data_IF_219619699065
#
_entry.id   IF_219619699065
#
_cell.length_a   1.000
_cell.length_b   1.000
_cell.length_c   1.000
_cell.angle_alpha   90.00
_cell.angle_beta   90.00
_cell.angle_gamma   90.00
#
_symmetry.space_group_name_H-M   'P 1'
#
loop_
_entity.id
_entity.type
_entity.pdbx_description
1 polymer ?
#
# COMPACT_ATOMS: atom_id res chain seq x y z
N UNK A 1 36.28 19.67 -18.99
CA UNK A 1 35.30 19.00 -18.81
C UNK A 1 35.05 18.58 -20.24
N UNK A 2 33.81 17.27 -19.33
CA UNK A 2 33.11 16.21 -20.24
C UNK A 2 32.07 17.37 -21.24
N UNK A 3 31.91 16.94 -22.46
CA UNK A 3 30.38 17.97 -22.83
C UNK A 3 29.89 16.68 -23.22
N UNK A 4 28.56 16.87 -22.47
CA UNK A 4 26.74 16.49 -22.34
C UNK A 4 26.74 16.73 -23.56
N UNK A 5 25.95 16.19 -24.26
CA UNK A 5 24.70 16.62 -25.46
C UNK A 5 23.37 15.54 -25.14
N UNK A 6 22.62 16.13 -24.72
CA UNK A 6 20.97 15.58 -25.14
C UNK A 6 20.47 16.10 -26.38
N UNK A 7 19.61 14.86 -26.64
CA UNK A 7 18.73 15.01 -27.91
C UNK A 7 17.36 14.58 -27.34
N UNK A 8 16.35 15.33 -27.59
CA UNK A 8 15.04 15.59 -27.45
C UNK A 8 14.46 15.35 -28.44
N UNK A 9 13.33 13.68 -28.85
CA UNK A 9 12.50 13.64 -30.08
C UNK A 9 11.36 13.09 -29.84
N UNK A 10 10.01 13.74 -30.04
CA UNK A 10 8.82 13.88 -29.38
C UNK A 10 8.00 12.23 -30.11
N UNK A 11 9.11 11.91 -30.93
CA UNK A 11 9.14 10.27 -31.61
C UNK A 11 9.24 9.47 -30.52
N UNK A 12 10.46 9.79 -29.66
CA UNK A 12 10.96 8.49 -28.61
C UNK A 12 10.05 8.48 -27.41
N UNK A 13 8.70 8.27 -27.96
CA UNK A 13 7.75 7.86 -26.87
C UNK A 13 8.42 6.60 -25.47
N UNK A 14 8.38 6.82 -24.02
CA UNK A 14 8.54 5.97 -23.34
C UNK A 14 6.95 5.46 -22.95
N UNK A 15 6.21 6.34 -22.61
CA UNK A 15 4.99 5.85 -22.24
C UNK A 15 4.18 7.05 -21.72
N UNK A 16 2.79 6.57 -21.30
CA UNK A 16 1.99 7.95 -20.68
C UNK A 16 2.16 7.71 -19.01
N UNK A 17 2.61 8.97 -18.91
CA UNK A 17 2.39 9.00 -17.18
C UNK A 17 1.43 8.94 -16.81
N UNK A 18 1.18 7.95 -16.09
CA UNK A 18 0.56 7.44 -15.06
C UNK A 18 0.27 8.51 -13.26
N UNK A 19 -0.44 9.64 -13.39
CA UNK A 19 -0.52 9.98 -12.37
C UNK A 19 -0.09 9.32 -10.74
N UNK A 20 -0.42 8.69 -10.62
CA UNK A 20 -0.09 8.12 -9.45
C UNK A 20 1.37 7.38 -9.10
N UNK A 21 1.87 7.89 -10.21
CA UNK A 21 3.67 7.64 -9.75
C UNK A 21 4.04 9.00 -8.89
N UNK A 22 3.47 9.79 -8.79
CA UNK A 22 4.01 10.83 -7.69
C UNK A 22 2.50 10.28 -6.61
N UNK A 23 2.49 9.02 -6.32
CA UNK A 23 2.01 9.13 -4.78
C UNK A 23 3.00 8.87 -3.70
N UNK A 24 1.82 9.23 -2.75
CA UNK A 24 2.99 8.87 -1.21
C UNK A 24 2.11 7.86 -0.26
N UNK A 25 2.74 7.65 1.04
CA UNK A 25 2.55 6.95 1.99
C UNK A 25 2.29 7.92 3.37
N UNK A 26 1.61 6.98 4.06
CA UNK A 26 1.21 7.24 5.41
C UNK A 26 1.24 6.06 6.30
N UNK A 27 2.02 5.83 6.89
CA UNK A 27 2.19 4.24 8.30
C UNK A 27 1.76 5.69 9.43
N UNK A 28 1.34 4.47 10.43
CA UNK A 28 1.48 4.57 11.91
C UNK A 28 3.00 4.16 12.20
N UNK A 29 3.61 5.01 12.34
CA UNK A 29 5.07 5.27 11.95
C UNK A 29 5.44 6.36 12.88
N UNK A 30 5.98 6.66 14.32
CA UNK A 30 6.21 7.98 14.91
C UNK A 30 5.26 8.81 14.86
N UNK A 31 5.67 9.79 14.25
CA UNK A 31 4.36 11.02 13.78
C UNK A 31 3.98 11.40 12.79
N UNK A 32 3.98 10.15 11.82
CA UNK A 32 3.51 10.47 10.53
C UNK A 32 1.67 10.81 10.67
N UNK A 33 1.18 10.22 11.47
CA UNK A 33 -0.50 10.38 11.97
C UNK A 33 -0.69 10.90 12.87
N UNK A 34 -0.03 10.95 14.30
CA UNK A 34 -0.32 11.79 15.37
C UNK A 34 0.86 12.45 15.48
N UNK A 35 0.09 13.88 15.62
CA UNK A 35 1.26 15.13 15.52
C UNK A 35 1.68 15.21 13.88
N UNK A 36 1.03 14.80 13.13
CA UNK A 36 1.52 14.72 11.50
C UNK A 36 0.48 15.30 11.14
N UNK A 37 -0.65 14.51 10.44
CA UNK A 37 -1.42 14.76 9.77
C UNK A 37 -2.39 15.10 10.63
N UNK A 38 -2.78 14.47 11.59
CA UNK A 38 -4.08 14.42 12.81
C UNK A 38 -3.03 14.91 14.23
N UNK A 39 -4.25 15.99 14.56
CA UNK A 39 -3.65 16.55 16.12
C UNK A 39 -4.97 17.45 16.20
N UNK A 40 -5.73 16.93 17.53
CA UNK A 40 -6.94 17.77 17.61
C UNK A 40 -7.15 18.52 18.74
N UNK A 41 -6.21 18.94 19.36
CA UNK A 41 -5.72 20.48 19.75
C UNK A 41 -4.76 21.50 19.83
N UNK A 42 -4.14 21.05 17.94
CA UNK A 42 -3.65 21.89 17.14
C UNK A 42 -4.47 23.39 16.69
N UNK A 43 -3.44 24.31 16.79
CA UNK A 43 -4.08 25.69 16.20
C UNK A 43 -5.14 25.50 14.92
N UNK A 44 -4.46 24.69 14.19
CA UNK A 44 -4.74 24.86 12.39
C UNK A 44 -5.40 23.48 12.35
N UNK A 45 -6.48 22.97 13.30
CA UNK A 45 -6.96 21.38 13.52
C UNK A 45 -8.48 21.68 12.53
N UNK A 46 -8.78 21.28 11.94
CA UNK A 46 -10.34 21.03 11.92
C UNK A 46 -11.14 20.63 12.71
N UNK A 47 -12.60 20.37 12.65
CA UNK A 47 -13.36 19.65 13.47
C UNK A 47 -13.21 18.07 13.97
N UNK A 48 -12.16 17.40 12.79
CA UNK A 48 -12.34 16.41 12.55
C UNK A 48 -10.63 15.87 13.32
N UNK A 49 -9.83 16.68 13.77
CA UNK A 49 -8.35 16.97 13.67
C UNK A 49 -7.43 16.91 13.03
N UNK A 50 -8.38 17.28 11.93
CA UNK A 50 -7.05 17.17 10.60
C UNK A 50 -6.14 18.49 10.94
N UNK A 51 -5.18 18.62 10.35
CA UNK A 51 -3.61 19.56 10.22
C UNK A 51 -4.45 20.33 8.98
N UNK A 52 -4.84 21.34 9.40
CA UNK A 52 -4.90 22.16 7.32
C UNK A 52 -4.17 23.06 6.96
N UNK A 53 -3.19 23.20 7.95
CA UNK A 53 -1.54 23.67 7.26
C UNK A 53 -1.31 22.46 6.62
N UNK A 54 -0.72 21.32 7.10
CA UNK A 54 -0.45 20.10 6.58
C UNK A 54 -1.49 19.43 5.69
N UNK A 55 -2.70 19.76 5.35
CA UNK A 55 -3.13 19.30 4.09
C UNK A 55 -3.08 20.61 3.22
N UNK A 56 -2.80 21.54 3.41
CA UNK A 56 -2.12 22.47 2.80
C UNK A 56 -1.22 22.60 1.76
N UNK A 57 0.33 22.06 2.55
CA UNK A 57 1.12 21.53 1.96
C UNK A 57 1.28 20.69 0.71
N UNK A 58 0.28 19.22 1.31
CA UNK A 58 0.13 18.14 0.32
C UNK A 58 -0.59 18.44 -0.90
N UNK A 59 -1.50 19.73 -0.50
CA UNK A 59 -2.56 19.61 -2.23
C UNK A 59 -1.35 20.51 -3.11
N UNK A 60 -0.41 21.35 -2.31
CA UNK A 60 0.46 22.00 -2.99
C UNK A 60 1.69 20.80 -3.80
N UNK A 61 1.68 20.02 -3.45
CA UNK A 61 2.56 18.24 -3.84
C UNK A 61 1.64 17.69 -4.83
N UNK A 62 0.21 18.19 -5.00
CA UNK A 62 -0.71 17.36 -5.35
C UNK A 62 -0.41 16.15 -5.99
N UNK A 63 -0.38 15.40 -4.75
CA UNK A 63 -0.09 14.01 -4.03
C UNK A 63 -1.70 13.35 -4.80
N UNK A 64 -1.64 12.40 -5.69
CA UNK A 64 -2.80 11.59 -5.96
C UNK A 64 -3.85 10.63 -5.67
N UNK A 65 -2.42 9.86 -4.65
CA UNK A 65 -2.61 8.75 -4.06
C UNK A 65 -1.94 8.32 -2.56
N UNK A 66 -2.46 7.61 -1.64
CA UNK A 66 -2.05 7.39 -0.77
C UNK A 66 -1.93 6.29 0.32
N UNK A 67 -0.95 5.68 0.26
CA UNK A 67 -1.14 3.91 0.76
C UNK A 67 -1.23 4.48 2.22
N UNK A 68 -1.62 3.38 2.83
CA UNK A 68 -2.51 3.88 4.28
C UNK A 68 -2.88 2.24 4.81
N UNK A 69 -2.88 1.67 6.18
CA UNK A 69 -2.14 1.69 7.26
C UNK A 69 -0.45 1.71 7.95
N UNK A 70 0.14 1.40 6.59
CA UNK A 70 1.49 1.02 6.64
C UNK A 70 2.00 0.30 5.79
N UNK A 71 3.63 -0.16 6.32
CA UNK A 71 4.38 -0.74 5.83
C UNK A 71 4.26 -2.42 7.03
N UNK A 72 5.23 -1.72 7.84
CA UNK A 72 5.51 -3.02 9.33
C UNK A 72 4.73 -3.37 10.28
N UNK A 73 4.24 -1.95 10.44
CA UNK A 73 2.50 -1.69 11.46
C UNK A 73 1.32 -2.73 10.97
N UNK A 74 1.40 -2.52 9.82
CA UNK A 74 0.29 -3.68 8.92
C UNK A 74 0.14 -4.94 9.37
N UNK A 75 1.46 -5.32 9.61
CA UNK A 75 1.55 -6.73 9.97
C UNK A 75 1.26 -7.21 10.80
N UNK A 76 0.96 -6.59 12.18
CA UNK A 76 0.21 -7.14 13.44
C UNK A 76 -0.74 -6.19 13.70
N UNK A 77 -1.57 -5.43 12.73
CA UNK A 77 -2.46 -4.69 13.21
C UNK A 77 -4.12 -5.45 12.82
N UNK A 78 -5.05 -4.96 13.46
CA UNK A 78 -6.05 -5.33 13.41
C UNK A 78 -7.25 -3.78 12.77
N UNK A 79 -7.68 -3.76 11.71
CA UNK A 79 -8.51 -2.80 11.29
C UNK A 79 -9.68 -2.66 12.00
N UNK A 80 -9.79 -3.75 12.70
CA UNK A 80 -11.55 -3.27 13.41
C UNK A 80 -11.59 -2.65 14.91
N UNK A 81 -9.96 -2.76 15.84
CA UNK A 81 -9.28 -1.70 16.71
C UNK A 81 -9.48 -0.06 16.27
N UNK A 82 -9.34 0.02 14.86
CA UNK A 82 -9.49 1.41 14.09
C UNK A 82 -10.73 1.88 13.83
N UNK A 83 -11.84 1.47 14.23
CA UNK A 83 -13.34 1.87 13.43
C UNK A 83 -14.28 2.10 14.77
N UNK A 84 -15.33 2.89 14.56
CA UNK A 84 -16.54 3.11 15.39
C UNK A 84 -16.00 3.94 16.64
N UNK A 85 -16.66 4.38 17.77
CA UNK A 85 -16.58 5.42 18.93
C UNK A 85 -15.07 5.37 19.26
N UNK A 86 -14.26 6.72 19.22
CA UNK A 86 -13.26 6.40 19.78
C UNK A 86 -12.64 6.23 21.11
N UNK A 87 -13.57 6.39 22.21
CA UNK A 87 -13.74 6.06 23.10
C UNK A 87 -13.67 4.51 23.77
N UNK A 88 -14.21 3.85 23.16
CA UNK A 88 -14.12 2.32 22.84
C UNK A 88 -13.07 1.44 21.94
N UNK A 89 -12.33 1.89 21.60
CA UNK A 89 -11.33 1.76 20.67
C UNK A 89 -10.11 1.35 21.69
N UNK A 90 -9.31 0.02 21.30
CA UNK A 90 -8.74 0.02 22.31
C UNK A 90 -7.23 0.10 22.40
N UNK A 91 -6.09 0.60 22.86
CA UNK A 91 -4.98 1.07 22.84
C UNK A 91 -4.15 -0.71 22.71
N UNK A 92 -3.19 -0.66 21.92
CA UNK A 92 -2.18 -1.72 21.13
C UNK A 92 -1.28 -1.62 21.10
N UNK A 93 -0.44 -2.54 21.33
CA UNK A 93 0.61 -2.22 21.30
C UNK A 93 1.44 -2.84 19.56
N UNK A 94 2.36 -1.75 19.45
CA UNK A 94 2.81 -2.01 17.84
C UNK A 94 4.35 -2.40 17.83
N UNK A 95 4.25 -3.86 17.03
CA UNK A 95 5.35 -4.36 17.69
C UNK A 95 6.66 -4.37 16.60
N UNK A 96 6.45 -3.74 15.41
CA UNK A 96 6.93 -2.92 14.44
C UNK A 96 7.79 -1.84 14.86
N UNK A 97 7.58 -0.89 15.64
CA UNK A 97 7.93 0.16 15.68
C UNK A 97 8.23 0.22 17.31
N UNK A 98 7.94 -0.54 18.07
CA UNK A 98 8.16 -0.74 19.79
C UNK A 98 7.30 0.38 20.31
N UNK A 99 6.17 0.93 19.78
CA UNK A 99 5.54 2.02 20.33
C UNK A 99 3.66 1.53 20.61
N UNK A 100 3.03 2.14 21.64
CA UNK A 100 1.66 2.06 21.77
C UNK A 100 0.66 2.61 20.62
N UNK A 101 -0.41 2.16 20.03
CA UNK A 101 -1.18 2.47 19.16
C UNK A 101 -2.16 3.07 19.58
N UNK A 102 -2.84 4.11 19.42
CA UNK A 102 -4.05 4.40 20.25
C UNK A 102 -5.51 4.03 19.65
N UNK A 103 -5.29 4.67 18.65
CA UNK A 103 -6.28 3.71 17.08
C UNK A 103 -7.43 4.79 17.29
N UNK A 104 -6.85 6.17 17.71
CA UNK A 104 -7.59 6.96 17.49
C UNK A 104 -8.00 7.69 16.09
N UNK A 105 -6.66 7.10 15.34
CA UNK A 105 -7.11 7.35 13.74
C UNK A 105 -6.91 6.47 13.27
N UNK A 106 -8.10 5.07 12.43
CA UNK A 106 -8.33 4.64 11.85
C UNK A 106 -8.78 4.56 9.94
N UNK A 107 -9.31 3.29 9.89
CA UNK A 107 -10.21 3.10 8.21
C UNK A 107 -10.95 4.47 8.02
N UNK A 108 -11.61 4.78 9.15
CA UNK A 108 -12.84 5.91 9.02
C UNK A 108 -12.13 7.62 9.04
N UNK A 109 -11.57 7.84 9.91
CA UNK A 109 -10.76 9.20 9.96
C UNK A 109 -9.38 9.06 8.54
N UNK A 110 -9.10 7.88 8.09
CA UNK A 110 -8.11 7.95 6.71
C UNK A 110 -9.21 8.63 5.62
N UNK A 111 -10.36 7.31 5.12
CA UNK A 111 -11.38 7.61 4.46
C UNK A 111 -11.83 9.47 4.53
N UNK A 112 -12.14 9.99 5.50
CA UNK A 112 -12.41 11.13 5.77
C UNK A 112 -11.08 12.30 5.42
N UNK A 113 -10.32 11.78 6.15
CA UNK A 113 -9.00 13.08 5.44
C UNK A 113 -9.11 12.53 3.83
N UNK A 114 -9.10 11.41 3.65
CA UNK A 114 -8.52 11.18 1.92
C UNK A 114 -9.84 12.48 1.14
N UNK A 115 -11.25 12.14 1.17
CA UNK A 115 -12.03 12.83 1.01
C UNK A 115 -12.04 14.58 0.90
N UNK A 116 -11.60 14.97 1.78
CA UNK A 116 -10.90 15.98 2.32
C UNK A 116 -9.51 17.31 1.58
N UNK A 117 -9.41 16.03 0.98
CA UNK A 117 -7.37 16.66 0.11
C UNK A 117 -7.73 15.97 -1.50
N UNK A 118 -8.94 15.05 -1.47
CA UNK A 118 -8.63 14.80 -2.87
C UNK A 118 -7.78 13.78 -3.11
N UNK A 119 -7.33 13.22 -2.26
CA UNK A 119 -6.68 11.92 -2.69
C UNK A 119 -7.14 10.68 -2.53
N UNK A 120 -6.47 9.66 -3.57
CA UNK A 120 -7.05 8.18 -3.66
C UNK A 120 -6.40 7.29 -2.64
N UNK A 121 -7.79 6.51 -1.88
CA UNK A 121 -7.13 5.49 -0.61
C UNK A 121 -6.44 4.31 -1.41
N UNK A 122 -5.02 3.70 -1.06
CA UNK A 122 -4.55 2.85 -1.22
C UNK A 122 -4.46 2.51 -0.44
N UNK A 123 -5.50 1.26 0.07
CA UNK A 123 -5.78 0.30 1.59
C UNK A 123 -4.54 -0.89 1.45
N UNK A 124 -4.45 -1.35 2.52
CA UNK A 124 -3.53 -2.70 2.10
C UNK A 124 -3.92 -3.42 3.42
N UNK A 125 -3.95 -4.59 3.18
CA UNK A 125 -4.34 -5.86 4.54
C UNK A 125 -3.98 -6.42 4.70
N UNK A 126 -4.29 -7.02 5.90
CA UNK A 126 -2.87 -7.41 7.20
C UNK A 126 -2.71 -9.40 6.93
N UNK A 127 -1.61 -9.33 6.32
CA UNK A 127 -0.71 -10.81 5.79
C UNK A 127 0.02 -11.71 6.85
N UNK A 128 0.13 -10.74 7.68
CA UNK A 128 1.32 -11.47 9.43
C UNK A 128 0.43 -11.98 9.90
N UNK A 129 -0.37 -11.16 11.02
CA UNK A 129 -1.26 -11.92 12.17
C UNK A 129 -2.65 -12.06 11.40
N UNK A 130 -2.95 -11.25 10.22
CA UNK A 130 -4.26 -11.26 10.05
C UNK A 130 -4.44 -12.58 8.67
N UNK A 131 -5.98 -12.82 8.53
CA UNK A 131 -6.56 -13.76 7.83
C UNK A 131 -7.26 -13.59 6.60
N UNK A 132 -7.19 -14.27 5.66
CA UNK A 132 -7.92 -14.23 3.94
C UNK A 132 -8.95 -13.34 4.65
N UNK A 133 -9.89 -13.58 5.44
CA UNK A 133 -11.49 -13.38 6.07
C UNK A 133 -11.32 -11.99 6.51
N UNK A 134 -10.18 -11.63 7.02
CA UNK A 134 -9.83 -10.36 8.18
C UNK A 134 -9.84 -9.50 6.58
N UNK A 135 -9.32 -9.80 5.86
CA UNK A 135 -9.14 -9.18 4.05
C UNK A 135 -9.93 -8.95 3.76
N UNK A 136 -11.09 -10.24 3.64
CA UNK A 136 -12.32 -9.71 2.66
C UNK A 136 -13.47 -8.81 3.36
N UNK A 137 -13.85 -9.14 4.86
CA UNK A 137 -14.59 -8.09 5.56
C UNK A 137 -14.13 -6.97 5.74
N UNK A 138 -12.69 -6.32 5.63
CA UNK A 138 -12.15 -4.80 5.07
C UNK A 138 -12.84 -4.32 4.32
N UNK A 139 -12.56 -4.85 2.77
CA UNK A 139 -13.31 -4.71 1.41
C UNK A 139 -14.83 -4.43 1.91
N UNK A 140 -15.15 -5.33 2.22
CA UNK A 140 -17.01 -5.96 2.53
C UNK A 140 -17.45 -3.87 3.27
N UNK A 141 -16.36 -4.14 4.57
CA UNK A 141 -16.97 -2.49 5.35
C UNK A 141 -16.94 -1.30 4.36
N UNK A 142 -15.67 -1.71 3.53
CA UNK A 142 -15.38 -0.21 2.89
C UNK A 142 -15.95 0.05 2.02
N UNK A 143 -16.76 -1.03 0.88
CA UNK A 143 -16.99 -1.14 -0.36
C UNK A 143 -18.41 -1.49 -0.68
N UNK A 144 -19.06 -2.30 -0.12
CA UNK A 144 -20.34 -3.09 0.12
C UNK A 144 -21.38 -2.24 0.32
N UNK A 145 -22.44 -2.01 -0.27
CA UNK A 145 -23.55 -0.90 -0.11
C UNK A 145 -23.77 -0.81 1.06
N UNK A 146 -24.97 -2.00 1.90
CA UNK A 146 -25.39 -2.41 3.22
C UNK A 146 -26.37 -3.72 3.06
N UNK A 147 -26.86 -4.15 4.15
CA UNK A 147 -27.67 -4.92 4.59
C UNK A 147 -26.90 -6.24 4.80
N UNK A 148 -25.53 -6.51 5.80
CA UNK A 148 -24.67 -7.36 5.90
C UNK A 148 -24.10 -6.75 7.25
N UNK A 149 -23.71 -7.52 8.14
CA UNK A 149 -23.51 -7.26 9.63
C UNK A 149 -21.92 -6.03 9.48
N UNK A 150 -20.90 -6.43 8.52
CA UNK A 150 -20.19 -5.50 8.22
C UNK A 150 -20.42 -4.24 7.51
N UNK A 151 -21.19 -4.19 6.56
CA UNK A 151 -21.35 -2.70 5.63
C UNK A 151 -22.09 -1.85 6.47
N UNK A 152 -23.14 -2.92 7.26
CA UNK A 152 -23.92 -1.74 8.48
C UNK A 152 -23.26 -1.28 9.48
N UNK A 153 -22.11 -1.94 9.77
CA UNK A 153 -21.36 -1.22 10.94
C UNK A 153 -20.54 -0.20 10.28
N UNK A 154 -20.57 -0.18 9.08
CA UNK A 154 -19.58 1.05 8.68
C UNK A 154 -20.82 2.04 8.54
N UNK A 155 -22.03 1.66 8.22
CA UNK A 155 -23.15 3.00 8.52
C UNK A 155 -23.65 3.23 9.90
N UNK A 156 -23.04 2.43 10.58
CA UNK A 156 -23.52 2.58 11.93
C UNK A 156 -22.34 3.86 12.48
N UNK A 157 -21.00 3.55 11.78
CA UNK A 157 -20.20 4.06 12.16
C UNK A 157 -19.89 5.66 11.35
N UNK A 158 -21.19 5.79 11.34
CA UNK A 158 -21.25 7.46 10.52
C UNK A 158 -20.93 7.66 9.26
N UNK A 159 -20.20 6.51 8.50
CA UNK A 159 -20.35 6.72 6.99
C UNK A 159 -21.39 5.64 5.93
N UNK A 160 -22.48 6.30 5.65
CA UNK A 160 -23.72 5.52 5.16
C UNK A 160 -22.88 5.06 3.86
N UNK A 161 -22.57 5.77 3.16
CA UNK A 161 -22.40 5.54 1.78
C UNK A 161 -21.49 4.39 1.35
N UNK A 162 -20.50 3.70 0.97
CA UNK A 162 -19.47 2.77 0.83
C UNK A 162 -18.50 4.01 0.42
N UNK A 163 -16.89 3.81 0.74
CA UNK A 163 -15.59 4.70 0.53
C UNK A 163 -15.37 4.08 -0.83
N UNK A 164 -15.73 2.93 -1.39
CA UNK A 164 -15.41 2.68 -3.00
C UNK A 164 -13.97 2.35 -3.19
N UNK A 165 -13.12 1.92 -1.98
CA UNK A 165 -11.77 1.86 -2.06
C UNK A 165 -11.52 0.67 -3.60
N UNK A 166 -10.45 1.65 -4.19
CA UNK A 166 -9.93 0.68 -5.48
C UNK A 166 -9.08 0.20 -5.62
N UNK A 167 -7.64 0.88 -4.74
CA UNK A 167 -6.79 0.10 -4.62
C UNK A 167 -6.09 -0.76 -3.14
N UNK A 168 -5.66 -1.75 -3.64
CA UNK A 168 -5.30 -2.95 -2.53
C UNK A 168 -3.86 -3.52 -2.41
N UNK A 169 -3.34 -3.04 -1.28
CA UNK A 169 -2.12 -3.89 -0.90
C UNK A 169 -2.47 -5.32 -0.77
N UNK A 170 -2.02 -6.24 -1.03
CA UNK A 170 -1.75 -7.86 -0.23
C UNK A 170 -0.64 -7.84 0.84
N UNK A 171 -0.71 -7.42 1.93
CA UNK A 171 -0.29 -7.89 3.22
C UNK A 171 1.12 -6.25 2.55
N UNK A 172 2.62 -6.41 3.23
CA UNK A 172 4.00 -5.47 3.25
C UNK A 172 5.21 -6.61 3.71
N UNK A 173 5.91 -6.47 2.47
CA UNK A 173 7.44 -7.01 2.77
C UNK A 173 7.64 -8.48 3.36
N UNK A 174 6.92 -9.50 3.08
CA UNK A 174 6.85 -10.75 3.73
C UNK A 174 8.21 -11.08 4.10
N UNK A 175 8.98 -11.03 3.12
CA UNK A 175 9.78 -11.71 3.06
C UNK A 175 11.76 -11.11 3.93
N UNK A 176 10.81 -10.26 4.68
CA UNK A 176 12.19 -9.32 5.38
C UNK A 176 11.92 -10.56 6.48
N UNK A 177 13.32 -10.40 7.44
CA UNK A 177 12.92 -11.21 8.84
C UNK A 177 12.47 -10.87 9.80
N UNK A 178 12.48 -9.34 9.58
CA UNK A 178 12.10 -8.52 10.93
C UNK A 178 10.76 -8.16 10.81
N UNK A 179 10.09 -8.70 9.31
CA UNK A 179 8.40 -8.65 9.39
C UNK A 179 7.68 -9.33 10.84
N UNK A 180 6.41 -9.22 11.15
CA UNK A 180 5.84 -9.61 11.70
C UNK A 180 5.30 -10.98 11.11
N UNK A 181 5.11 -12.00 11.35
CA UNK A 181 4.73 -12.81 10.66
C UNK A 181 5.47 -13.48 8.93
N UNK A 182 6.58 -13.17 9.13
CA UNK A 182 7.55 -13.49 8.00
C UNK A 182 6.95 -14.89 6.83
N UNK A 183 6.79 -14.77 5.77
CA UNK A 183 6.36 -16.06 5.41
C UNK A 183 7.71 -16.32 4.50
N UNK A 184 7.99 -17.72 4.01
CA UNK A 184 8.52 -18.30 2.64
C UNK A 184 7.82 -17.35 1.32
N UNK A 185 8.26 -17.53 -0.12
CA UNK A 185 7.85 -16.78 -1.05
C UNK A 185 6.70 -17.57 -1.54
N UNK A 186 6.94 -19.30 -1.46
CA UNK A 186 5.37 -20.50 -1.14
C UNK A 186 4.23 -20.23 -0.67
N UNK A 187 4.88 -20.05 0.79
CA UNK A 187 3.36 -19.80 1.87
C UNK A 187 2.61 -18.23 1.32
N UNK A 188 3.57 -16.86 1.31
CA UNK A 188 3.30 -15.77 1.34
C UNK A 188 2.00 -16.28 -0.36
N UNK A 189 2.63 -16.35 -1.63
CA UNK A 189 2.16 -16.65 -3.05
C UNK A 189 0.41 -17.27 -2.53
N UNK A 190 1.04 -18.49 -2.12
CA UNK A 190 -0.86 -19.36 -1.90
C UNK A 190 -1.53 -18.18 -1.22
N UNK A 191 -0.91 -18.10 0.34
CA UNK A 191 -2.05 -17.19 0.73
C UNK A 191 -2.51 -15.70 0.27
N UNK A 192 -1.58 -15.09 -0.30
CA UNK A 192 -1.90 -14.18 -1.28
C UNK A 192 -2.83 -14.25 -2.35
N UNK A 193 -2.52 -15.05 -3.38
CA UNK A 193 -4.04 -16.10 -4.12
C UNK A 193 -5.42 -16.20 -3.44
N UNK A 194 -5.10 -16.51 -2.36
CA UNK A 194 -6.58 -16.99 -1.32
C UNK A 194 -7.71 -15.73 -1.14
N UNK A 195 -6.24 -14.71 -0.20
CA UNK A 195 -7.02 -13.25 -0.62
C UNK A 195 -7.19 -12.49 -1.33
N UNK A 196 -6.75 -12.69 -2.35
CA UNK A 196 -6.93 -11.85 -3.45
C UNK A 196 -8.68 -12.20 -4.42
N UNK A 197 -8.88 -13.73 -3.77
CA UNK A 197 -10.03 -14.12 -4.49
C UNK A 197 -10.84 -13.61 -3.55
N UNK A 198 -11.07 -13.64 -2.04
CA UNK A 198 -12.12 -13.49 -1.58
C UNK A 198 -12.40 -12.12 -1.58
N UNK A 199 -10.93 -11.14 -1.41
CA UNK A 199 -11.60 -9.71 -1.64
C UNK A 199 -12.32 -9.39 -2.98
N UNK A 200 -11.93 -10.38 -3.89
CA UNK A 200 -12.94 -9.78 -5.55
C UNK A 200 -13.88 -10.35 -4.97
N UNK A 201 -14.36 -11.58 -4.60
CA UNK A 201 -15.42 -12.27 -4.48
C UNK A 201 -16.35 -11.36 -3.45
N UNK A 202 -15.88 -10.40 -2.82
CA UNK A 202 -16.63 -9.75 -1.68
C UNK A 202 -16.95 -8.19 -2.01
N UNK A 203 -15.74 -7.38 -3.02
CA UNK A 203 -16.13 -6.54 -3.60
C UNK A 203 -17.33 -6.43 -4.96
N UNK A 204 -17.09 -7.79 -5.54
CA UNK A 204 -18.40 -8.17 -6.27
C UNK A 204 -19.88 -8.41 -5.84
N UNK A 205 -20.38 -7.66 -5.98
CA UNK A 205 -21.76 -8.21 -5.16
C UNK A 205 -22.17 -9.75 -5.98
N UNK A 206 -22.57 -10.49 -5.56
CA UNK A 206 -23.42 -11.78 -6.14
C UNK A 206 -23.82 -10.89 -8.23
N UNK A 207 -24.06 -9.85 -8.19
CA UNK A 207 -24.27 -9.23 -9.47
C UNK A 207 -23.18 -9.22 -10.57
N UNK A 208 -23.46 -10.16 -10.96
CA UNK A 208 -22.32 -10.81 -12.78
C UNK A 208 -21.70 -9.52 -13.37
N UNK A 209 -21.96 -7.96 -12.90
CA UNK A 209 -21.32 -7.06 -13.29
C UNK A 209 -20.87 -6.05 -12.45
N UNK A 210 -20.86 -6.84 -11.06
CA UNK A 210 -20.22 -5.47 -10.23
C UNK A 210 -19.31 -5.22 -10.67
N UNK A 211 -18.07 -4.46 -10.69
CA UNK A 211 -16.90 -3.80 -11.56
C UNK A 211 -15.66 -4.67 -10.99
N UNK A 212 -14.92 -5.71 -11.72
CA UNK A 212 -13.52 -6.35 -11.60
C UNK A 212 -12.50 -4.92 -11.33
N UNK A 213 -12.69 -4.25 -10.48
CA UNK A 213 -11.98 -2.65 -10.28
C UNK A 213 -11.37 -2.80 -9.05
N UNK A 214 -11.28 -3.57 -8.38
CA UNK A 214 -10.03 -3.50 -7.21
C UNK A 214 -9.18 -3.95 -8.18
N UNK A 215 -7.97 -3.11 -7.64
CA UNK A 215 -6.61 -3.06 -8.22
C UNK A 215 -5.72 -3.41 -7.40
N UNK A 216 -5.42 -4.70 -7.15
CA UNK A 216 -4.69 -5.51 -6.36
C UNK A 216 -3.29 -5.24 -6.45
N UNK A 217 -2.60 -5.06 -5.52
CA UNK A 217 -0.82 -4.96 -5.61
C UNK A 217 -0.47 -6.17 -4.34
N UNK A 218 0.29 -7.26 -5.18
CA UNK A 218 1.04 -8.08 -4.13
C UNK A 218 2.30 -7.33 -3.81
N UNK A 219 3.04 -7.94 -2.54
CA UNK A 219 4.28 -7.81 -2.29
C UNK A 219 5.66 -8.37 -2.82
N UNK A 220 6.24 -7.83 -3.56
CA UNK A 220 7.31 -8.01 -4.15
C UNK A 220 8.75 -8.07 -2.81
N UNK A 221 9.58 -8.51 -3.40
CA UNK A 221 10.78 -8.24 -2.16
C UNK A 221 11.03 -6.96 -1.64
N UNK A 222 11.39 -6.93 -0.04
CA UNK A 222 11.87 -5.55 0.22
C UNK A 222 12.81 -4.79 -0.35
N UNK A 223 13.58 -4.95 -0.42
CA UNK A 223 14.71 -4.47 -1.76
C UNK A 223 15.58 -5.36 -2.80
N UNK A 224 16.45 -5.23 -3.30
CA UNK A 224 17.09 -6.21 -4.40
C UNK A 224 18.52 -6.73 -3.72
N UNK A 225 18.55 -6.29 -2.70
CA UNK A 225 20.09 -6.90 -1.61
C UNK A 225 19.38 -8.20 -1.03
N UNK A 226 18.01 -8.14 -1.02
CA UNK A 226 17.40 -9.29 -0.28
C UNK A 226 18.09 -10.75 -1.55
N UNK A 227 18.43 -12.02 -0.34
CA UNK A 227 19.01 -13.13 -0.58
C UNK A 227 17.81 -13.80 -1.64
N UNK A 228 16.83 -13.53 -1.28
CA UNK A 228 15.18 -14.26 -2.33
C UNK A 228 15.07 -13.17 -3.53
N UNK A 229 15.85 -12.29 -3.98
CA UNK A 229 16.13 -11.46 -5.02
C UNK A 229 16.30 -11.90 -6.34
N UNK A 230 15.59 -11.84 -7.62
CA UNK A 230 13.76 -12.18 -7.74
C UNK A 230 13.23 -13.42 -7.26
N UNK A 231 14.24 -14.47 -6.85
CA UNK A 231 12.69 -15.84 -6.83
C UNK A 231 12.02 -15.65 -5.83
N UNK A 232 11.53 -14.61 -4.73
CA UNK A 232 10.53 -14.35 -4.35
C UNK A 232 9.64 -14.09 -5.43
N UNK A 233 9.70 -12.96 -5.79
CA UNK A 233 8.79 -12.22 -6.60
C UNK A 233 8.51 -13.30 -8.19
N UNK A 234 8.98 -13.70 -8.41
CA UNK A 234 9.16 -14.78 -9.70
C UNK A 234 7.87 -15.96 -8.78
N UNK A 235 8.72 -16.61 -8.14
CA UNK A 235 7.52 -17.62 -6.91
C UNK A 235 6.10 -17.01 -6.67
N UNK A 236 6.03 -15.62 -6.27
CA UNK A 236 4.98 -15.18 -5.51
C UNK A 236 4.20 -14.53 -7.08
N UNK A 237 4.43 -14.18 -7.82
CA UNK A 237 3.81 -14.09 -9.20
C UNK A 237 3.60 -15.43 -9.89
N UNK A 238 3.90 -16.55 -9.90
CA UNK A 238 3.51 -17.97 -10.26
C UNK A 238 2.32 -18.32 -9.56
N UNK A 239 2.16 -18.08 -8.26
CA UNK A 239 0.85 -18.48 -7.79
C UNK A 239 0.01 -17.25 -8.56
N UNK A 240 -0.29 -15.28 -8.37
CA UNK A 240 -0.86 -14.77 -8.32
C UNK A 240 -1.00 -14.12 -9.41
N UNK A 241 -0.42 -14.17 -10.32
CA UNK A 241 -0.45 -13.66 -11.58
C UNK A 241 -2.03 -13.00 -12.49
N UNK A 242 -2.71 -14.35 -12.64
CA UNK A 242 -4.11 -14.03 -12.71
C UNK A 242 -5.24 -13.32 -11.61
N UNK A 243 -4.82 -13.01 -10.46
CA UNK A 243 -5.45 -12.90 -9.20
C UNK A 243 -5.52 -10.96 -8.85
N UNK A 244 -3.75 -10.46 -9.31
CA UNK A 244 -3.45 -9.42 -9.15
C UNK A 244 -3.28 -8.00 -10.15
N UNK A 245 -2.88 -7.18 -9.65
CA UNK A 245 -3.17 -6.23 -11.11
C UNK A 245 -1.26 -5.31 -11.36
N UNK A 246 -0.52 -5.45 -9.94
CA UNK A 246 0.97 -5.12 -9.50
C UNK A 246 1.33 -5.74 -9.04
N UNK A 247 2.94 -5.54 -9.04
CA UNK A 247 3.79 -5.69 -8.07
C UNK A 247 4.44 -4.64 -7.37
N UNK A 248 4.55 -4.45 -5.87
CA UNK A 248 5.27 -3.72 -5.34
C UNK A 248 6.88 -3.62 -5.76
N UNK A 249 7.73 -2.48 -5.04
CA UNK A 249 9.33 -2.36 -5.52
C UNK A 249 9.31 -1.53 -4.44
N UNK A 250 10.39 -1.66 -3.72
CA UNK A 250 10.65 -0.86 -2.13
C UNK A 250 12.42 -0.28 -2.65
N UNK A 251 12.85 0.58 -2.54
CA UNK A 251 13.90 1.30 -3.00
C UNK A 251 14.20 2.31 -2.03
N UNK A 252 15.37 2.33 -1.00
CA UNK A 252 16.09 3.62 -0.18
C UNK A 252 17.21 3.94 -0.55
N UNK A 253 17.60 4.83 -0.51
CA UNK A 253 19.01 5.72 -0.93
C UNK A 253 19.23 5.97 0.66
N UNK A 254 20.64 6.21 1.12
CA UNK A 254 21.50 6.91 2.17
C UNK A 254 22.44 6.90 1.57
N UNK A 255 23.10 8.39 2.04
CA UNK A 255 24.24 8.97 1.88
C UNK A 255 24.46 8.80 3.38
N UNK A 256 25.87 8.29 3.92
CA UNK A 256 26.16 7.71 5.43
C UNK A 256 27.59 8.29 4.62
N UNK A 257 28.45 9.20 5.60
CA UNK A 257 29.38 9.74 5.87
C UNK A 257 30.32 8.48 6.80
N UNK A 258 29.92 7.97 7.35
CA UNK A 258 30.15 6.75 8.37
C UNK A 258 30.20 5.26 7.66
N UNK A 259 29.23 5.03 6.92
CA UNK A 259 29.42 4.45 6.40
C UNK A 259 30.28 4.14 4.89
N UNK A 260 31.23 4.58 4.86
CA UNK A 260 31.78 4.35 4.09
C UNK A 260 32.17 4.46 2.05
N UNK A 261 30.05 4.62 2.01
CA UNK A 261 29.07 5.27 1.21
C UNK A 261 29.74 6.36 0.40
N UNK A 262 30.81 6.24 -0.85
CA UNK A 262 31.12 8.04 -1.29
C UNK A 262 29.97 8.78 -1.84
N UNK A 263 29.81 10.22 -1.71
CA UNK A 263 28.66 10.90 -2.06
C UNK A 263 28.50 10.30 -3.56
N UNK A 264 29.73 10.09 -3.93
CA UNK A 264 29.18 9.33 -5.94
C UNK A 264 27.92 8.21 -6.06
N UNK A 265 28.78 7.69 -5.09
CA UNK A 265 27.64 6.19 -5.04
C UNK A 265 26.28 6.53 -4.95
N UNK A 266 26.11 7.81 -3.91
CA UNK A 266 24.84 8.08 -3.52
C UNK A 266 23.75 8.74 -4.47
N UNK A 267 25.06 9.40 -5.06
CA UNK A 267 24.23 10.59 -6.77
C UNK A 267 24.17 9.51 -7.56
N UNK A 268 25.12 8.07 -7.71
CA UNK A 268 24.75 7.38 -9.09
C UNK A 268 23.64 6.01 -9.18
N UNK A 269 22.70 6.70 -7.98
CA UNK A 269 21.44 5.69 -7.09
C UNK A 269 20.52 5.21 -8.44
N UNK A 270 20.28 6.08 -9.52
CA UNK A 270 19.18 5.80 -10.64
C UNK A 270 20.03 5.17 -11.09
N UNK A 271 20.91 4.91 -11.67
CA UNK A 271 21.46 3.80 -12.33
C UNK A 271 21.38 2.26 -11.53
N UNK A 272 21.53 1.86 -10.22
CA UNK A 272 21.02 1.18 -9.25
C UNK A 272 19.30 0.86 -9.44
N UNK A 273 18.32 2.12 -9.70
CA UNK A 273 17.00 2.00 -9.39
C UNK A 273 16.61 1.50 -11.07
N UNK A 274 17.50 1.85 -11.86
CA UNK A 274 16.58 1.30 -13.60
C UNK A 274 17.67 -0.38 -13.69
N UNK A 275 18.48 -0.62 -13.07
CA UNK A 275 18.88 -1.95 -12.82
C UNK A 275 17.78 -3.09 -11.78
N UNK A 276 16.99 -2.62 -11.01
CA UNK A 276 16.14 -2.84 -10.46
C UNK A 276 15.27 -3.16 -11.08
N UNK A 277 14.61 -1.97 -11.48
CA UNK A 277 13.09 -2.17 -12.90
C UNK A 277 13.15 -3.17 -13.58
N UNK A 278 14.50 -3.18 -14.62
CA UNK A 278 14.95 -3.88 -15.55
C UNK A 278 15.09 -5.36 -15.10
N UNK A 279 14.77 -6.06 -14.03
CA UNK A 279 14.52 -7.37 -13.43
C UNK A 279 14.25 -7.53 -13.09
N UNK A 280 13.15 -6.84 -12.83
CA UNK A 280 11.49 -6.61 -12.16
C UNK A 280 11.02 -7.19 -12.98
N UNK A 281 10.97 -6.23 -14.48
CA UNK A 281 10.14 -6.22 -15.66
C UNK A 281 10.79 -7.82 -16.53
N UNK A 282 11.87 -8.41 -16.08
CA UNK A 282 12.28 -9.05 -16.77
C UNK A 282 11.69 -10.86 -16.27
N UNK A 283 11.66 -10.38 -15.03
CA UNK A 283 10.76 -11.63 -14.22
C UNK A 283 9.71 -11.72 -14.27
N UNK A 284 8.72 -10.50 -14.23
CA UNK A 284 6.81 -10.36 -14.85
C UNK A 284 7.05 -10.95 -16.30
N UNK A 285 7.78 -10.73 -17.24
CA UNK A 285 7.60 -11.35 -18.59
C UNK A 285 7.74 -12.56 -18.65
N UNK A 286 9.10 -13.23 -17.74
CA UNK A 286 9.02 -15.03 -17.83
C UNK A 286 8.06 -14.96 -17.02
N UNK A 287 7.18 -14.62 -15.62
CA UNK A 287 6.44 -15.33 -15.54
C UNK A 287 5.07 -15.33 -16.06
N UNK A 288 4.88 -14.51 -17.01
CA UNK A 288 3.61 -13.97 -17.88
C UNK A 288 3.66 -15.20 -18.68
N UNK A 289 4.98 -15.27 -19.34
CA UNK A 289 5.10 -16.35 -20.92
C UNK A 289 4.88 -17.73 -19.95
N UNK A 290 5.69 -17.74 -18.77
CA UNK A 290 5.28 -19.31 -18.29
C UNK A 290 4.01 -19.63 -17.56
N UNK A 291 3.15 -18.93 -17.31
CA UNK A 291 2.03 -19.18 -16.69
C UNK A 291 0.43 -19.10 -17.87
N UNK A 292 1.44 -18.67 -19.46
CA UNK A 292 0.49 -18.41 -20.37
C UNK A 292 -0.36 -17.19 -20.69
N UNK A 293 -0.37 -16.37 -20.03
CA UNK A 293 -1.20 -15.04 -19.58
C UNK A 293 -1.20 -14.44 -20.94
N UNK A 294 -2.54 -13.82 -21.04
CA UNK A 294 -2.58 -12.71 -21.71
C UNK A 294 -2.22 -11.57 -21.71
N UNK A 295 -2.57 -11.42 -19.78
CA UNK A 295 -2.88 -10.16 -19.24
C UNK A 295 -1.40 -9.29 -19.12
N UNK A 296 -1.06 -8.52 -19.10
CA UNK A 296 -0.02 -7.43 -18.51
C UNK A 296 -0.30 -7.24 -17.15
N UNK A 297 0.38 -7.28 -16.57
CA UNK A 297 0.74 -6.70 -14.67
C UNK A 297 1.55 -5.43 -15.11
N UNK A 298 0.81 -4.37 -14.34
CA UNK A 298 1.54 -2.77 -14.50
C UNK A 298 2.54 -3.03 -13.29
#
# INVERSE_FOLDING_TARGET
MMKTKIFADANLRVGEIDRNLFGSFIEHLGRAVYEGIYEPGHPTADENGFREDVIGLIRELNVPIVRYPGGNFLSGYDWRDGIGPREKRPTRLDLAWLTTETNEFGTDEFMKWCKKTGITPMMAVNMGTGTILDAAHLVEYCNHAGGTAISDLRRENGAEEPYNVKYWCIGNEMDGPWQTGHLSADEYGKKALEAAKVMRWTNSEYEKNAPHDLKLIVSGSSNHEMKTFPEWDRVVLEHTYEAVDYLSMHRYYQYDETRKRPLEDFLGSADDMNEYIGTLKATIEYVRAKVRSKRHLK
#
